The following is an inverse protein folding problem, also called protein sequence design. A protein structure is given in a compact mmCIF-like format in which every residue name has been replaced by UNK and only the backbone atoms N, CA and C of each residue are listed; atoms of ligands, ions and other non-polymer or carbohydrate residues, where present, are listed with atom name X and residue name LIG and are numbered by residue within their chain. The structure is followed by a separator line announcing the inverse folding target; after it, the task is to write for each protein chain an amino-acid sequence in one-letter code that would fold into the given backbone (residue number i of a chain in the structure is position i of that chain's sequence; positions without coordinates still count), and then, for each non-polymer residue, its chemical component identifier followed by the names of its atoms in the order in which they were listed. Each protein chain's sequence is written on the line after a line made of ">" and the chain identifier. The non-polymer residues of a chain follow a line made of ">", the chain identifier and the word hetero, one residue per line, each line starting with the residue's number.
data_IF_169838992932
#
_entry.id   IF_169838992932
#
_cell.length_a   1.000
_cell.length_b   1.000
_cell.length_c   1.000
_cell.angle_alpha   90.00
_cell.angle_beta   90.00
_cell.angle_gamma   90.00
#
_symmetry.space_group_name_H-M   'P 1'
#
loop_
_entity.id
_entity.type
_entity.pdbx_description
1 polymer ?
#
# COMPACT_ATOMS: atom_id res chain seq x y z
N UNK A 1 -67.36 -16.25 -20.71
CA UNK A 1 -65.84 -17.06 -21.42
C UNK A 1 -65.58 -17.84 -19.83
N UNK A 2 -65.48 -19.06 -19.57
CA UNK A 2 -64.91 -19.85 -18.64
C UNK A 2 -64.04 -19.51 -17.12
N UNK A 3 -64.30 -19.43 -16.25
CA UNK A 3 -63.84 -20.65 -15.55
C UNK A 3 -62.24 -20.78 -15.32
N UNK A 4 -61.92 -21.09 -14.23
CA UNK A 4 -62.98 -21.46 -12.83
C UNK A 4 -61.31 -21.45 -11.99
N UNK A 5 -61.28 -21.64 -10.71
CA UNK A 5 -60.82 -22.41 -9.15
C UNK A 5 -59.29 -22.35 -9.11
N UNK A 6 -58.85 -22.96 -7.98
CA UNK A 6 -58.94 -22.95 -6.78
C UNK A 6 -57.23 -22.91 -6.02
N UNK A 7 -57.23 -22.52 -4.56
CA UNK A 7 -56.47 -23.04 -3.28
C UNK A 7 -55.54 -23.93 -3.67
N UNK A 8 -54.07 -24.25 -3.26
CA UNK A 8 -54.05 -24.63 -1.58
C UNK A 8 -52.79 -24.78 -1.01
N UNK A 9 -52.16 -24.36 -0.24
CA UNK A 9 -51.21 -24.61 0.27
C UNK A 9 -50.81 -26.11 1.04
N UNK A 10 -49.98 -26.20 1.93
CA UNK A 10 -48.57 -26.28 1.77
C UNK A 10 -47.90 -27.82 2.24
N UNK A 11 -46.58 -28.56 1.57
CA UNK A 11 -46.31 -29.65 2.10
C UNK A 11 -44.47 -29.50 1.92
N UNK A 12 -43.75 -30.04 3.10
CA UNK A 12 -42.62 -29.56 3.54
C UNK A 12 -42.16 -31.11 3.40
N UNK A 13 -40.82 -31.56 2.93
CA UNK A 13 -39.51 -32.17 3.55
C UNK A 13 -38.71 -32.74 2.67
N UNK A 14 -37.67 -33.03 3.78
CA UNK A 14 -36.24 -32.64 3.21
C UNK A 14 -35.48 -34.22 2.07
N UNK A 15 -34.08 -33.77 1.48
CA UNK A 15 -32.80 -34.01 2.18
C UNK A 15 -32.21 -34.67 0.28
N UNK A 16 -31.31 -34.41 0.72
CA UNK A 16 -29.70 -34.89 -0.02
C UNK A 16 -29.01 -35.04 -1.50
N UNK A 17 -27.71 -35.32 -1.34
CA UNK A 17 -26.91 -34.24 -2.20
C UNK A 17 -26.57 -34.95 -3.65
N UNK A 18 -26.50 -34.20 -4.47
CA UNK A 18 -25.91 -35.00 -6.29
C UNK A 18 -24.30 -35.11 -6.03
N UNK A 19 -24.28 -36.22 -6.08
CA UNK A 19 -22.44 -36.79 -7.06
C UNK A 19 -22.59 -36.32 -7.91
N UNK A 20 -20.98 -35.57 -8.22
CA UNK A 20 -20.69 -36.25 -9.65
C UNK A 20 -19.31 -37.19 -9.68
N UNK A 21 -19.67 -37.85 -11.31
CA UNK A 21 -18.46 -38.44 -11.18
C UNK A 21 -18.27 -38.58 -13.02
N UNK A 22 -17.03 -38.36 -13.27
CA UNK A 22 -17.07 -38.98 -14.47
C UNK A 22 -15.70 -39.42 -14.86
N UNK A 23 -14.88 -40.24 -15.80
CA UNK A 23 -14.82 -41.81 -16.06
C UNK A 23 -13.07 -42.03 -15.95
N UNK A 24 -12.80 -42.91 -15.72
CA UNK A 24 -11.58 -43.88 -15.47
C UNK A 24 -11.41 -44.26 -16.77
N UNK A 25 -10.24 -43.92 -17.77
CA UNK A 25 -9.94 -45.03 -18.11
C UNK A 25 -8.49 -45.66 -17.92
N UNK A 26 -8.62 -46.94 -17.99
CA UNK A 26 -7.47 -47.99 -17.63
C UNK A 26 -6.00 -47.99 -18.82
N UNK A 27 -5.29 -48.42 -18.27
CA UNK A 27 -3.81 -49.15 -18.60
C UNK A 27 -3.01 -48.59 -19.24
N UNK A 28 -1.86 -49.06 -18.87
CA UNK A 28 -1.44 -49.70 -18.71
C UNK A 28 0.07 -49.88 -18.00
N UNK A 29 0.71 -50.32 -17.26
CA UNK A 29 2.06 -51.41 -16.67
C UNK A 29 3.40 -49.89 -16.25
N UNK A 30 3.83 -50.43 -15.27
CA UNK A 30 5.39 -49.92 -15.14
C UNK A 30 6.04 -51.02 -15.99
N UNK A 31 7.16 -50.74 -16.28
CA UNK A 31 8.30 -51.14 -15.01
C UNK A 31 9.53 -50.12 -14.68
N UNK A 32 10.61 -50.52 -13.85
CA UNK A 32 11.98 -49.66 -13.67
C UNK A 32 12.80 -49.47 -14.32
N UNK A 33 13.69 -48.31 -13.93
CA UNK A 33 14.98 -48.62 -13.95
C UNK A 33 16.08 -47.33 -15.14
N UNK A 34 16.99 -46.88 -14.41
CA UNK A 34 18.22 -46.64 -14.24
C UNK A 34 18.48 -45.57 -15.36
N UNK A 35 19.48 -44.81 -14.24
CA UNK A 35 20.75 -44.39 -14.56
C UNK A 35 20.70 -42.56 -14.56
N UNK A 36 21.40 -41.98 -13.70
CA UNK A 36 21.74 -40.51 -13.73
C UNK A 36 23.11 -40.38 -15.16
N UNK A 37 22.90 -39.21 -15.58
CA UNK A 37 24.07 -39.15 -17.11
C UNK A 37 24.39 -37.93 -16.51
N UNK A 38 25.19 -37.77 -15.84
CA UNK A 38 26.77 -36.69 -15.31
C UNK A 38 26.77 -36.02 -17.09
N UNK A 39 27.03 -35.12 -17.22
CA UNK A 39 27.34 -34.36 -18.19
C UNK A 39 29.07 -33.55 -17.66
N UNK A 40 30.12 -34.14 -17.78
CA UNK A 40 31.03 -33.11 -17.09
C UNK A 40 31.82 -32.16 -17.95
N UNK A 41 31.49 -30.95 -18.19
CA UNK A 41 32.22 -30.13 -19.51
C UNK A 41 33.40 -29.78 -18.68
N UNK A 42 34.90 -30.04 -19.22
CA UNK A 42 36.22 -29.68 -18.67
C UNK A 42 36.50 -27.85 -19.70
N UNK A 43 36.90 -27.58 -18.67
CA UNK A 43 37.61 -26.56 -19.01
C UNK A 43 38.95 -26.59 -18.59
N UNK A 44 40.04 -26.49 -19.83
CA UNK A 44 41.12 -26.59 -19.10
C UNK A 44 41.55 -25.07 -19.55
N UNK A 45 42.43 -24.44 -18.73
CA UNK A 45 43.24 -23.69 -19.30
C UNK A 45 44.38 -23.44 -17.35
N UNK A 46 45.75 -23.30 -17.98
CA UNK A 46 47.01 -23.45 -17.05
C UNK A 46 47.27 -21.94 -16.39
N UNK A 47 46.97 -22.00 -15.01
CA UNK A 47 48.55 -21.73 -14.30
C UNK A 47 48.24 -21.56 -12.63
N UNK A 48 48.25 -22.17 -12.07
CA UNK A 48 48.24 -22.12 -10.14
C UNK A 48 46.61 -22.57 -9.64
N UNK A 49 46.74 -23.71 -9.13
CA UNK A 49 45.48 -24.10 -8.38
C UNK A 49 45.99 -23.80 -6.54
N UNK A 50 45.34 -22.99 -6.52
CA UNK A 50 44.69 -22.78 -4.38
C UNK A 50 43.48 -23.36 -4.25
N UNK A 51 43.47 -24.80 -4.51
CA UNK A 51 42.21 -24.92 -3.62
C UNK A 51 41.85 -25.01 -2.19
N UNK A 52 41.74 -23.45 -1.77
CA UNK A 52 41.50 -23.31 -0.42
C UNK A 52 39.57 -23.77 -0.63
N UNK A 53 39.57 -25.14 0.35
CA UNK A 53 38.41 -25.96 0.35
C UNK A 53 37.67 -24.77 1.65
N UNK A 54 36.52 -24.22 1.08
CA UNK A 54 35.64 -23.45 1.79
C UNK A 54 34.53 -24.71 2.38
N UNK A 55 34.85 -24.88 3.91
CA UNK A 55 34.07 -25.30 4.77
C UNK A 55 32.40 -25.36 3.94
N UNK A 56 31.82 -26.27 3.95
CA UNK A 56 30.20 -26.44 3.86
C UNK A 56 30.17 -26.15 5.54
N UNK A 57 30.32 -25.08 6.17
CA UNK A 57 28.92 -24.53 7.05
C UNK A 57 27.50 -24.96 7.03
N UNK A 58 27.66 -26.07 7.44
CA UNK A 58 26.10 -26.58 7.72
C UNK A 58 25.71 -25.93 8.33
N UNK A 59 24.52 -25.12 8.19
CA UNK A 59 23.70 -24.04 8.51
C UNK A 59 22.56 -24.95 9.07
N UNK A 60 22.66 -24.91 10.68
CA UNK A 60 21.75 -25.99 11.29
C UNK A 60 19.99 -25.58 10.56
N UNK A 61 19.34 -26.24 10.81
CA UNK A 61 18.15 -25.82 10.14
C UNK A 61 17.56 -25.07 11.20
N UNK A 62 17.25 -23.68 11.32
CA UNK A 62 16.70 -22.71 11.87
C UNK A 62 15.06 -22.89 11.26
N UNK A 63 14.99 -23.84 12.52
CA UNK A 63 13.28 -23.59 12.54
C UNK A 63 12.94 -21.99 12.63
N UNK A 64 12.38 -21.79 11.43
CA UNK A 64 12.15 -20.02 11.23
C UNK A 64 10.26 -20.47 11.39
N UNK A 65 10.46 -19.32 12.68
CA UNK A 65 9.00 -19.70 13.52
C UNK A 65 8.41 -19.85 12.29
N UNK A 66 7.59 -20.46 12.17
CA UNK A 66 6.35 -20.54 11.02
C UNK A 66 5.65 -19.47 11.25
N UNK A 67 4.85 -18.88 10.40
CA UNK A 67 4.17 -16.90 10.52
C UNK A 67 3.80 -17.11 12.10
N UNK A 68 4.56 -16.16 12.95
CA UNK A 68 4.04 -15.71 14.17
C UNK A 68 3.10 -14.94 13.90
N UNK A 69 1.55 -15.20 14.44
CA UNK A 69 0.61 -14.34 14.66
C UNK A 69 0.33 -13.66 15.68
N UNK A 70 0.97 -12.62 14.84
CA UNK A 70 0.75 -11.27 16.19
C UNK A 70 -1.01 -10.28 15.87
N UNK A 71 -1.52 -10.58 17.66
CA UNK A 71 -2.51 -10.38 17.50
C UNK A 71 -2.61 -8.99 17.72
N UNK A 72 -3.58 -8.32 16.48
CA UNK A 72 -3.64 -6.76 16.25
C UNK A 72 -4.59 -6.74 17.71
N UNK A 73 -4.23 -6.29 18.66
CA UNK A 73 -5.04 -5.59 19.59
C UNK A 73 -5.62 -3.82 18.94
N UNK A 74 -6.84 -4.01 18.52
CA UNK A 74 -7.71 -2.62 18.14
C UNK A 74 -7.73 -1.83 18.96
N UNK A 75 -7.14 -0.83 19.39
CA UNK A 75 -7.92 0.20 20.31
C UNK A 75 -8.75 -0.35 19.77
N UNK A 76 -9.97 1.01 21.00
CA UNK A 76 -11.20 1.42 20.25
C UNK A 76 -11.36 2.23 19.28
N UNK A 77 -12.08 2.53 18.09
CA UNK A 77 -11.78 3.45 17.04
C UNK A 77 -12.25 4.68 17.66
N UNK A 78 -11.55 5.81 17.65
CA UNK A 78 -12.02 7.39 17.47
C UNK A 78 -12.92 7.95 17.15
N UNK A 79 -14.43 7.38 17.19
CA UNK A 79 -15.65 7.15 16.16
C UNK A 79 -16.59 8.32 16.90
N UNK A 80 -16.78 9.17 16.15
CA UNK A 80 -17.56 10.64 16.71
C UNK A 80 -19.12 11.02 15.68
N UNK A 81 -20.46 10.79 16.04
CA UNK A 81 -21.24 11.75 15.16
C UNK A 81 -20.54 12.88 14.90
N UNK A 82 -20.98 13.05 13.17
CA UNK A 82 -20.65 14.24 12.55
C UNK A 82 -21.01 15.24 13.49
N UNK A 83 -22.39 15.21 13.81
CA UNK A 83 -22.50 16.96 14.74
C UNK A 83 -21.58 17.29 15.70
N UNK A 84 -20.81 16.12 16.23
CA UNK A 84 -20.06 17.29 17.68
C UNK A 84 -18.54 17.39 16.76
N UNK A 85 -18.82 17.13 15.35
CA UNK A 85 -17.31 17.83 14.66
C UNK A 85 -17.77 19.16 14.36
N UNK A 86 -16.46 20.20 14.79
CA UNK A 86 -16.95 21.54 14.25
C UNK A 86 -17.26 21.06 12.69
N UNK A 87 -18.54 21.80 12.33
CA UNK A 87 -18.90 21.85 10.83
C UNK A 87 -17.82 22.57 9.88
N UNK A 88 -18.15 23.18 8.86
CA UNK A 88 -17.55 23.08 7.53
C UNK A 88 -18.25 25.41 7.62
N UNK A 89 -18.67 25.81 8.44
CA UNK A 89 -19.66 26.89 8.48
C UNK A 89 -19.03 28.05 9.61
N UNK A 90 -18.42 27.52 9.91
CA UNK A 90 -17.45 28.33 11.05
C UNK A 90 -15.78 27.75 11.20
N UNK A 91 -15.32 29.31 10.83
CA UNK A 91 -13.75 28.33 10.84
C UNK A 91 -13.31 28.70 12.50
N UNK A 92 -12.53 27.98 13.11
CA UNK A 92 -11.52 28.61 14.04
C UNK A 92 -9.97 28.45 13.76
N UNK A 93 -9.41 29.98 13.95
CA UNK A 93 -8.20 29.92 13.53
C UNK A 93 -7.06 29.14 13.96
N UNK A 94 -7.44 28.49 15.49
CA UNK A 94 -6.41 28.31 16.11
C UNK A 94 -6.51 25.92 15.48
N UNK A 95 -7.49 25.96 14.96
CA UNK A 95 -7.29 24.70 15.00
C UNK A 95 -6.87 24.50 13.06
N UNK A 96 -6.82 25.44 12.72
CA UNK A 96 -7.13 25.48 11.25
C UNK A 96 -5.33 26.47 10.51
N UNK A 97 -5.17 25.79 9.32
CA UNK A 97 -3.99 26.47 8.87
C UNK A 97 -3.68 25.83 7.60
N UNK A 98 -2.16 26.26 6.92
CA UNK A 98 -1.71 25.96 5.43
C UNK A 98 -0.42 25.48 6.27
N UNK A 99 -0.09 24.25 5.55
CA UNK A 99 1.24 23.62 6.00
C UNK A 99 1.74 23.78 4.17
N UNK A 100 3.41 24.51 4.01
CA UNK A 100 3.78 23.99 2.98
C UNK A 100 4.74 23.02 2.98
N UNK A 101 4.70 22.05 2.04
CA UNK A 101 4.94 20.99 1.87
C UNK A 101 6.25 20.47 0.69
N UNK A 102 7.05 19.47 0.97
CA UNK A 102 7.92 19.19 0.24
C UNK A 102 8.08 17.95 -0.06
N UNK A 103 7.67 16.90 -0.98
CA UNK A 103 7.99 15.80 -1.53
C UNK A 103 9.13 15.26 -2.14
N UNK A 104 10.32 14.35 -1.79
CA UNK A 104 11.60 13.81 -2.69
C UNK A 104 10.98 12.20 -2.86
N UNK A 105 10.95 12.30 -3.82
CA UNK A 105 11.01 10.98 -4.66
C UNK A 105 12.12 10.06 -4.26
N UNK A 106 12.56 9.04 -3.36
CA UNK A 106 14.02 8.38 -3.10
C UNK A 106 13.96 7.35 -4.16
N UNK A 107 12.87 6.35 -4.74
CA UNK A 107 12.46 5.77 -5.92
C UNK A 107 12.14 6.39 -7.15
N UNK A 108 12.00 5.78 -8.45
CA UNK A 108 11.47 6.47 -9.49
C UNK A 108 9.60 6.13 -9.02
N UNK A 109 8.59 7.34 -9.23
CA UNK A 109 7.91 7.91 -8.41
C UNK A 109 6.97 7.97 -10.19
N UNK A 110 5.68 7.12 -10.35
CA UNK A 110 5.40 6.90 -11.31
C UNK A 110 3.76 6.84 -11.25
N UNK A 111 3.08 7.78 -11.57
CA UNK A 111 1.32 8.18 -11.34
C UNK A 111 0.83 8.08 -12.87
N UNK A 112 0.63 7.18 -13.56
CA UNK A 112 0.62 6.59 -14.48
C UNK A 112 -0.56 7.22 -15.74
N UNK A 113 -1.67 7.39 -14.66
CA UNK A 113 -2.84 8.15 -15.60
C UNK A 113 -2.10 9.63 -15.74
N UNK A 114 -2.14 10.24 -14.56
CA UNK A 114 -1.43 11.78 -14.82
C UNK A 114 0.05 12.13 -15.45
N UNK A 115 1.09 11.23 -15.48
CA UNK A 115 1.75 11.70 -16.12
C UNK A 115 1.67 10.99 -17.56
N UNK A 116 1.20 10.00 -17.66
CA UNK A 116 1.10 9.82 -19.68
C UNK A 116 0.30 10.73 -20.39
N UNK A 117 -0.81 11.46 -19.72
CA UNK A 117 -1.33 12.69 -20.19
C UNK A 117 -0.76 13.86 -20.61
N UNK A 118 0.30 13.76 -19.69
CA UNK A 118 1.65 14.79 -20.20
C UNK A 118 2.92 14.94 -21.16
N UNK A 119 2.96 16.09 -22.23
CA UNK A 119 3.73 16.41 -23.20
C UNK A 119 4.98 15.96 -22.43
N UNK A 120 6.14 16.14 -23.70
CA UNK A 120 7.00 15.23 -23.04
C UNK A 120 8.37 16.39 -22.73
N UNK A 121 7.79 17.67 -22.64
CA UNK A 121 8.53 19.08 -22.15
C UNK A 121 7.61 19.51 -21.33
N UNK A 122 6.73 18.59 -20.83
CA UNK A 122 5.74 19.45 -19.59
C UNK A 122 6.43 18.87 -18.10
N UNK A 123 6.83 19.66 -17.44
CA UNK A 123 7.37 18.84 -16.13
C UNK A 123 6.32 17.89 -15.26
N UNK A 124 6.56 16.52 -14.85
CA UNK A 124 5.45 16.16 -13.56
C UNK A 124 4.92 16.51 -13.22
N UNK A 125 3.40 16.71 -12.83
CA UNK A 125 2.50 16.69 -11.80
C UNK A 125 2.27 15.97 -11.19
N UNK A 126 2.21 15.73 -9.66
CA UNK A 126 1.70 14.66 -8.68
C UNK A 126 0.28 15.61 -8.69
N UNK A 127 -0.43 14.98 -8.81
CA UNK A 127 -2.21 15.41 -8.39
C UNK A 127 -2.00 15.45 -7.20
N UNK A 128 -3.39 16.58 -6.40
CA UNK A 128 -3.62 16.74 -4.94
C UNK A 128 -4.18 15.71 -4.94
N UNK A 129 -5.19 15.50 -5.39
CA UNK A 129 -6.11 13.71 -5.09
C UNK A 129 -5.13 12.72 -4.90
N UNK A 130 -4.06 12.21 -5.32
CA UNK A 130 -3.11 11.23 -5.06
C UNK A 130 -2.11 11.45 -4.02
N UNK A 131 -1.84 12.76 -3.51
CA UNK A 131 -1.46 12.93 -2.40
C UNK A 131 -2.34 12.67 -1.31
N UNK A 132 -3.57 13.34 -1.50
CA UNK A 132 -4.43 12.74 -0.59
C UNK A 132 -4.94 11.45 -0.32
N UNK A 133 -5.26 10.87 -1.10
CA UNK A 133 -5.33 9.65 -1.02
C UNK A 133 -4.34 8.70 -0.28
N UNK A 134 -3.11 9.16 -0.31
CA UNK A 134 -1.96 8.03 0.09
C UNK A 134 -2.06 8.73 1.36
N UNK A 135 -1.59 9.84 2.24
CA UNK A 135 -1.78 10.25 3.49
C UNK A 135 -3.36 9.86 3.97
N UNK A 136 -4.37 9.61 3.32
CA UNK A 136 -5.71 9.06 3.58
C UNK A 136 -5.67 7.92 4.38
N UNK A 137 -4.99 6.56 3.08
CA UNK A 137 -4.58 5.49 3.74
C UNK A 137 -3.92 5.41 4.25
N UNK A 138 -2.65 6.39 4.90
CA UNK A 138 -2.33 6.68 6.13
C UNK A 138 -2.72 6.37 7.42
N UNK A 139 -3.78 7.53 7.55
CA UNK A 139 -4.35 7.89 8.46
C UNK A 139 -5.64 6.51 9.15
N UNK A 140 -5.97 6.12 8.25
CA UNK A 140 -7.13 4.83 8.22
C UNK A 140 -6.26 4.03 8.52
N UNK A 141 -4.83 3.64 8.02
CA UNK A 141 -4.10 2.27 8.76
C UNK A 141 -3.68 2.78 10.04
N UNK A 142 -3.25 3.65 10.17
CA UNK A 142 -3.63 3.85 11.95
C UNK A 142 -4.11 4.56 12.41
N UNK A 143 -5.45 4.67 12.28
CA UNK A 143 -6.33 5.38 12.91
C UNK A 143 -8.00 3.91 13.02
N UNK A 144 -7.54 3.28 12.31
CA UNK A 144 -8.28 1.87 12.09
C UNK A 144 -9.41 2.48 11.37
N UNK A 145 -8.92 2.80 10.31
CA UNK A 145 -10.35 3.40 9.49
C UNK A 145 -11.32 2.55 9.00
N UNK A 146 -12.69 3.31 8.94
CA UNK A 146 -13.78 2.08 8.31
C UNK A 146 -13.16 1.16 6.68
N UNK A 147 -14.02 0.11 7.03
CA UNK A 147 -13.89 -0.41 5.11
C UNK A 147 -14.65 0.22 4.18
N UNK A 148 -14.90 1.16 4.26
CA UNK A 148 -15.61 1.49 3.25
C UNK A 148 -15.08 1.96 1.76
N UNK A 149 -13.95 1.99 1.68
CA UNK A 149 -13.25 1.81 0.55
C UNK A 149 -13.02 0.24 -0.12
N UNK A 150 -13.75 -0.59 0.54
CA UNK A 150 -13.30 -2.17 0.03
C UNK A 150 -14.38 -2.74 -0.41
N UNK A 151 -14.50 -2.69 -1.52
CA UNK A 151 -15.53 -3.10 -2.87
C UNK A 151 -15.90 -4.40 -1.94
N UNK A 152 -15.26 -5.60 -1.25
CA UNK A 152 -15.55 -6.83 -0.61
C UNK A 152 -15.29 -6.68 0.80
N UNK A 153 -16.04 -5.65 1.65
CA UNK A 153 -16.32 -5.84 3.01
C UNK A 153 -17.46 -7.43 3.27
N UNK A 154 -16.90 -9.00 2.67
CA UNK A 154 -17.58 -9.65 2.61
C UNK A 154 -18.88 -9.90 4.14
N UNK A 155 -19.41 -10.65 4.42
CA UNK A 155 -20.24 -11.15 5.20
C UNK A 155 -19.05 -11.61 6.48
N UNK A 156 -18.77 -10.67 7.43
CA UNK A 156 -17.56 -11.25 8.59
C UNK A 156 -16.83 -9.66 8.65
N UNK A 157 -16.62 -8.53 7.92
CA UNK A 157 -15.99 -7.44 8.72
C UNK A 157 -16.11 -6.98 9.92
N UNK A 158 -15.67 -6.97 10.84
CA UNK A 158 -15.65 -6.65 12.60
C UNK A 158 -16.79 -5.33 12.25
N UNK A 159 -17.62 -4.99 13.19
CA UNK A 159 -18.49 -4.38 13.33
C UNK A 159 -17.84 -3.59 13.72
N UNK A 160 -16.70 -3.08 14.94
CA UNK A 160 -16.12 -1.66 14.15
C UNK A 160 -15.19 -1.23 13.47
N UNK A 161 -15.49 -1.85 12.29
CA UNK A 161 -15.05 -1.45 11.09
C UNK A 161 -15.98 -0.75 9.83
N UNK A 162 -17.26 -1.26 10.70
CA UNK A 162 -18.60 -1.18 9.62
C UNK A 162 -18.05 0.18 8.80
N UNK A 163 -18.62 0.98 7.84
CA UNK A 163 -18.50 1.92 7.19
C UNK A 163 -19.32 3.15 7.90
N UNK A 164 -18.64 4.41 7.86
CA UNK A 164 -18.95 5.22 8.42
C UNK A 164 -20.47 6.00 8.18
N UNK A 165 -21.01 6.52 9.25
CA UNK A 165 -22.31 6.74 8.91
C UNK A 165 -22.39 8.65 9.80
N UNK A 166 -23.34 9.54 9.40
CA UNK A 166 -23.80 10.25 10.32
C UNK A 166 -23.89 10.54 11.72
N UNK A 167 -23.59 9.26 12.37
CA UNK A 167 -23.94 9.07 13.65
C UNK A 167 -22.87 8.89 14.60
N UNK A 168 -21.84 7.74 13.36
CA UNK A 168 -20.40 7.41 13.90
C UNK A 168 -19.68 7.28 12.75
N UNK A 169 -18.84 8.45 12.55
CA UNK A 169 -17.64 8.48 11.92
C UNK A 169 -16.55 8.08 12.36
N UNK A 170 -15.50 7.69 11.96
CA UNK A 170 -13.85 7.54 11.93
C UNK A 170 -13.43 9.15 12.21
N UNK A 171 -12.03 8.63 12.40
CA UNK A 171 -11.13 10.23 12.25
C UNK A 171 -10.95 10.44 11.10
N UNK A 172 -10.46 9.24 10.56
CA UNK A 172 -10.13 9.41 8.83
C UNK A 172 -11.10 10.07 8.19
N UNK A 173 -12.49 9.58 8.29
CA UNK A 173 -13.47 9.91 7.55
C UNK A 173 -14.07 10.90 8.00
N UNK A 174 -13.88 11.76 9.15
CA UNK A 174 -14.36 13.15 9.82
C UNK A 174 -12.98 14.65 9.23
N UNK A 175 -11.85 13.45 8.76
CA UNK A 175 -11.19 14.65 8.08
C UNK A 175 -11.32 15.00 7.08
N UNK A 176 -11.00 13.73 6.16
CA UNK A 176 -11.27 13.86 4.73
C UNK A 176 -12.44 13.77 4.15
N UNK A 177 -14.00 13.25 4.70
CA UNK A 177 -15.61 13.15 4.30
C UNK A 177 -15.55 11.81 3.81
N UNK A 178 -16.96 12.26 3.79
CA UNK A 178 -17.32 10.48 3.26
C UNK A 178 -18.96 11.32 2.84
N UNK A 179 -19.59 10.19 1.87
CA UNK A 179 -20.77 10.45 1.30
C UNK A 179 -22.05 9.35 1.93
N UNK A 180 -23.03 8.96 2.35
CA UNK A 180 -23.94 8.00 2.73
C UNK A 180 -25.01 8.67 2.41
N UNK A 181 -25.70 7.35 1.58
CA UNK A 181 -26.61 7.81 0.87
C UNK A 181 -26.70 9.15 0.18
N UNK A 182 -27.81 10.29 1.05
CA UNK A 182 -28.49 11.41 0.65
C UNK A 182 -27.31 12.57 1.72
N UNK A 183 -26.63 11.69 2.89
CA UNK A 183 -25.64 12.48 3.45
C UNK A 183 -23.99 12.76 3.07
N UNK A 184 -23.52 13.74 3.24
CA UNK A 184 -22.14 14.28 2.84
C UNK A 184 -21.51 15.06 3.76
N UNK A 185 -20.52 14.42 3.97
CA UNK A 185 -19.71 15.03 4.74
C UNK A 185 -18.23 15.29 4.27
N UNK A 186 -18.21 17.20 3.92
CA UNK A 186 -17.12 17.52 3.31
C UNK A 186 -15.56 17.14 4.46
N UNK A 187 -14.67 16.87 3.15
CA UNK A 187 -13.11 17.16 3.59
C UNK A 187 -12.71 18.54 4.55
N UNK A 188 -12.44 18.32 5.68
CA UNK A 188 -11.63 20.02 6.06
C UNK A 188 -10.10 20.05 5.74
N UNK A 189 -9.66 18.81 4.85
CA UNK A 189 -8.36 18.82 4.76
C UNK A 189 -8.59 19.38 2.82
N UNK A 190 -7.03 20.27 2.36
CA UNK A 190 -7.71 20.57 0.99
C UNK A 190 -6.07 20.23 0.53
N UNK A 191 -5.68 19.51 -0.83
CA UNK A 191 -4.23 19.23 -1.22
C UNK A 191 -4.24 20.29 -2.39
N UNK A 192 -3.32 21.11 -2.69
CA UNK A 192 -2.78 21.09 -4.28
C UNK A 192 -2.11 19.74 -4.78
N UNK A 193 -1.35 20.37 -6.00
CA UNK A 193 -0.70 19.58 -6.99
C UNK A 193 0.01 20.22 -6.87
N UNK A 194 1.14 18.47 -6.34
CA UNK A 194 2.57 18.75 -6.26
C UNK A 194 3.13 19.09 -7.93
N UNK A 195 4.42 20.38 -7.77
CA UNK A 195 4.75 20.82 -8.63
C UNK A 195 6.34 20.82 -8.21
N UNK A 196 7.06 20.29 -9.34
CA UNK A 196 8.31 20.57 -9.24
C UNK A 196 9.34 21.44 -9.22
N UNK A 197 10.34 21.34 -8.17
CA UNK A 197 11.20 22.75 -8.14
C UNK A 197 11.48 23.68 -9.37
N UNK A 198 11.61 24.29 -9.80
CA UNK A 198 11.98 25.51 -10.84
C UNK A 198 13.41 26.15 -10.62
N UNK A 199 14.55 25.67 -11.03
CA UNK A 199 15.55 26.07 -10.70
C UNK A 199 15.72 27.25 -11.53
N UNK A 200 17.32 28.40 -11.50
CA UNK A 200 17.62 29.56 -12.20
C UNK A 200 17.43 29.26 -13.86
N UNK A 201 17.54 27.76 -14.51
CA UNK A 201 17.84 27.71 -15.70
C UNK A 201 16.74 26.40 -16.55
N UNK A 202 15.72 26.02 -15.53
CA UNK A 202 15.17 25.74 -16.22
C UNK A 202 14.02 24.08 -14.73
N UNK A 203 14.01 23.15 -14.73
CA UNK A 203 13.35 22.50 -13.62
C UNK A 203 14.31 21.36 -13.40
N UNK A 204 14.45 21.19 -12.08
CA UNK A 204 15.63 20.17 -11.56
C UNK A 204 15.23 18.88 -11.53
N UNK A 205 14.34 18.64 -12.47
CA UNK A 205 14.15 17.70 -12.47
C UNK A 205 14.21 16.58 -14.33
N UNK A 206 14.96 14.98 -14.21
CA UNK A 206 14.65 14.52 -15.17
C UNK A 206 13.90 13.06 -15.09
N UNK A 207 12.78 13.09 -16.88
CA UNK A 207 11.82 12.05 -16.78
C UNK A 207 12.93 10.86 -16.96
N UNK A 208 12.28 9.41 -16.55
CA UNK A 208 13.10 8.53 -16.56
C UNK A 208 12.15 7.65 -16.92
N UNK A 209 12.44 6.33 -17.77
CA UNK A 209 11.76 5.55 -18.43
C UNK A 209 11.73 4.10 -17.65
N UNK A 210 10.97 3.52 -16.68
CA UNK A 210 10.99 2.44 -15.92
C UNK A 210 10.68 1.42 -16.81
N UNK A 211 10.70 0.13 -17.01
CA UNK A 211 10.51 -1.39 -17.40
C UNK A 211 10.28 -1.85 -16.38
N UNK A 212 8.63 -1.73 -16.39
CA UNK A 212 7.69 -2.95 -15.09
C UNK A 212 7.18 -4.07 -15.70
N UNK A 213 8.16 -5.01 -16.45
CA UNK A 213 8.00 -6.06 -16.53
C UNK A 213 7.99 -6.77 -15.34
N UNK A 214 7.24 -7.59 -15.27
CA UNK A 214 7.34 -9.05 -14.15
C UNK A 214 7.56 -9.67 -14.19
N UNK A 215 9.14 -9.76 -14.47
CA UNK A 215 10.26 -10.88 -14.98
C UNK A 215 10.49 -11.64 -13.85
N UNK A 216 9.79 -12.79 -13.16
CA UNK A 216 9.58 -13.51 -11.86
C UNK A 216 11.08 -14.17 -12.40
N UNK A 217 12.19 -13.95 -11.82
CA UNK A 217 13.35 -14.88 -12.14
C UNK A 217 13.41 -15.79 -11.73
N UNK A 218 12.82 -17.24 -11.72
CA UNK A 218 12.98 -17.78 -10.89
C UNK A 218 12.54 -18.95 -11.26
N UNK A 219 12.70 -20.51 -10.55
CA UNK A 219 11.79 -21.58 -11.35
C UNK A 219 10.11 -21.85 -11.60
N UNK A 220 10.25 -22.14 -12.69
CA UNK A 220 8.49 -22.11 -13.14
C UNK A 220 8.19 -23.12 -11.69
N UNK A 221 7.27 -22.61 -11.17
CA UNK A 221 6.32 -23.44 -10.39
C UNK A 221 6.43 -25.20 -10.52
N UNK A 222 7.17 -26.01 -10.37
CA UNK A 222 6.61 -27.08 -11.04
C UNK A 222 5.79 -27.66 -9.70
N UNK A 223 4.96 -27.66 -10.18
CA UNK A 223 3.28 -28.34 -9.59
C UNK A 223 2.63 -27.36 -8.65
N UNK A 224 1.32 -27.65 -8.67
CA UNK A 224 0.16 -27.18 -7.45
C UNK A 224 0.00 -25.79 -6.97
N UNK A 225 -0.80 -25.01 -7.33
CA UNK A 225 -1.93 -24.02 -7.21
C UNK A 225 -1.47 -22.57 -5.85
N UNK A 226 -0.26 -22.64 -6.04
CA UNK A 226 0.40 -21.01 -5.72
C UNK A 226 1.29 -20.22 -6.18
N UNK A 227 1.23 -19.33 -6.50
CA UNK A 227 1.54 -18.21 -6.77
C UNK A 227 2.83 -17.65 -5.78
N UNK A 228 3.92 -18.34 -5.96
CA UNK A 228 5.58 -17.84 -5.25
C UNK A 228 5.72 -16.86 -5.78
N UNK A 229 5.69 -15.72 -4.71
CA UNK A 229 6.26 -14.44 -4.69
C UNK A 229 7.73 -14.63 -4.34
N UNK A 230 8.84 -14.45 -5.36
CA UNK A 230 10.30 -14.12 -4.86
C UNK A 230 10.30 -12.76 -3.70
N UNK A 231 11.34 -13.26 -2.94
CA UNK A 231 11.34 -12.24 -1.71
C UNK A 231 12.48 -11.51 -1.70
N UNK A 232 13.09 -11.49 -3.08
CA UNK A 232 14.23 -10.54 -3.60
C UNK A 232 14.47 -9.15 -3.98
N UNK A 233 15.36 -8.22 -3.72
CA UNK A 233 15.13 -7.26 -4.17
C UNK A 233 14.78 -7.29 -5.41
N UNK A 234 13.99 -6.47 -6.23
CA UNK A 234 13.45 -6.50 -7.79
C UNK A 234 14.45 -5.43 -8.20
N UNK A 235 15.46 -5.44 -8.83
CA UNK A 235 15.63 -4.54 -9.85
C UNK A 235 15.01 -4.13 -11.11
N UNK A 236 14.63 -2.67 -10.98
CA UNK A 236 13.57 -1.82 -12.15
C UNK A 236 14.61 -1.48 -13.02
N UNK A 237 14.83 -1.89 -14.22
CA UNK A 237 15.72 -1.06 -14.91
C UNK A 237 14.83 0.16 -15.44
N UNK A 238 15.63 1.12 -15.39
CA UNK A 238 15.15 2.69 -16.03
C UNK A 238 16.38 3.36 -16.74
N UNK A 239 15.48 3.60 -18.15
CA UNK A 239 16.43 4.00 -19.33
C UNK A 239 15.68 5.37 -19.56
N UNK A 240 16.98 6.57 -19.94
CA UNK A 240 16.79 7.69 -20.27
C UNK A 240 15.77 8.45 -21.16
N UNK A 241 15.85 7.05 -22.06
CA UNK A 241 14.36 7.64 -22.89
C UNK A 241 13.22 6.39 -23.28
N UNK A 242 12.27 6.81 -24.08
CA UNK A 242 11.32 5.57 -24.11
C UNK A 242 11.85 4.57 -25.11
N UNK A 243 11.12 3.63 -24.21
CA UNK A 243 11.22 2.45 -25.02
C UNK A 243 9.94 1.20 -24.92
N UNK A 244 10.06 -0.17 -25.35
CA UNK A 244 8.66 -0.82 -25.79
C UNK A 244 8.47 -1.51 -24.37
N UNK A 245 7.54 -1.31 -23.98
CA UNK A 245 7.49 -1.33 -22.18
C UNK A 245 7.32 -0.93 -21.34
N UNK A 246 7.40 0.76 -21.81
CA UNK A 246 8.33 1.28 -20.13
C UNK A 246 7.22 2.40 -19.86
N UNK A 247 7.40 2.50 -18.59
CA UNK A 247 6.52 3.60 -17.89
C UNK A 247 7.29 4.74 -17.59
N UNK A 248 6.80 5.70 -18.08
CA UNK A 248 7.02 7.34 -17.93
C UNK A 248 7.22 7.22 -16.37
N UNK A 249 8.17 8.31 -15.40
CA UNK A 249 8.10 8.22 -14.01
C UNK A 249 9.09 9.55 -13.74
N UNK A 250 8.94 9.97 -13.06
CA UNK A 250 9.84 11.12 -12.64
C UNK A 250 11.41 10.54 -11.68
N UNK A 251 12.46 11.04 -12.20
CA UNK A 251 13.50 9.88 -11.77
C UNK A 251 13.79 10.09 -9.68
N UNK A 252 14.45 9.40 -9.46
CA UNK A 252 14.96 9.55 -8.08
C UNK A 252 15.67 10.69 -7.93
N UNK A 253 15.86 11.30 -6.77
CA UNK A 253 15.96 12.55 -5.78
C UNK A 253 14.73 13.98 -6.55
N UNK A 254 13.90 13.49 -7.16
CA UNK A 254 12.94 14.66 -7.99
C UNK A 254 12.37 15.00 -6.70
N UNK A 255 12.35 16.45 -6.26
CA UNK A 255 12.21 17.26 -5.48
C UNK A 255 10.24 18.19 -6.10
N UNK A 256 9.15 18.11 -5.13
CA UNK A 256 7.78 18.70 -5.48
C UNK A 256 7.34 19.32 -4.40
N UNK A 257 7.13 20.65 -4.72
CA UNK A 257 6.52 21.38 -3.84
C UNK A 257 4.68 21.11 -3.96
N UNK A 258 3.63 21.35 -2.51
CA UNK A 258 2.57 21.31 -2.81
C UNK A 258 2.34 22.10 -1.13
N UNK A 259 0.39 22.18 -1.20
CA UNK A 259 0.26 22.58 -0.23
C UNK A 259 -1.11 21.68 0.69
N UNK A 260 -1.11 22.14 1.89
CA UNK A 260 -1.99 21.02 2.36
C UNK A 260 -3.07 22.54 3.31
N UNK A 261 -4.33 22.85 3.34
CA UNK A 261 -4.96 23.24 3.74
C UNK A 261 -5.61 22.77 5.12
N UNK A 262 -5.65 22.84 6.09
CA UNK A 262 -7.00 22.06 6.98
C UNK A 262 -7.60 23.27 7.78
N UNK A 263 -8.56 22.23 8.04
CA UNK A 263 -9.91 23.27 8.40
C UNK A 263 -10.69 22.70 10.08
N UNK A 264 -10.56 23.01 11.01
CA UNK A 264 -10.88 23.10 12.61
C UNK A 264 -10.60 21.55 12.87
N UNK A 265 -9.42 21.32 12.81
CA UNK A 265 -8.61 19.72 13.21
C UNK A 265 -8.27 19.96 14.85
N UNK A 266 -9.40 19.36 15.84
CA UNK A 266 -8.95 19.10 16.69
C UNK A 266 -7.38 18.61 17.07
N UNK A 267 -6.83 18.35 18.39
CA UNK A 267 -5.23 18.36 18.58
C UNK A 267 -4.93 16.50 18.12
N UNK A 268 -6.44 15.52 18.59
CA UNK A 268 -5.76 14.49 17.69
C UNK A 268 -5.80 14.48 15.92
N UNK A 269 -6.76 14.81 15.58
CA UNK A 269 -6.70 14.92 13.88
C UNK A 269 -5.32 15.87 13.32
N UNK A 270 -5.43 16.31 13.91
CA UNK A 270 -4.17 17.16 13.78
C UNK A 270 -2.73 16.52 14.14
N UNK A 271 -2.70 15.97 14.90
CA UNK A 271 -1.03 15.13 15.63
C UNK A 271 -1.38 14.02 14.56
N UNK A 272 -2.60 13.37 13.92
CA UNK A 272 -2.73 12.03 13.27
C UNK A 272 -2.55 13.00 11.82
N UNK A 273 -2.81 13.68 11.58
CA UNK A 273 -2.37 14.33 9.83
C UNK A 273 -0.95 14.46 10.17
N UNK A 274 -0.30 15.52 10.45
CA UNK A 274 1.26 15.38 10.53
C UNK A 274 1.92 14.36 10.24
N UNK A 275 1.54 13.25 11.07
CA UNK A 275 2.35 12.60 11.34
C UNK A 275 2.17 11.25 9.97
N UNK A 276 0.97 11.43 9.95
CA UNK A 276 0.01 10.88 8.37
C UNK A 276 1.05 11.36 7.22
N UNK A 277 1.39 12.63 7.53
CA UNK A 277 2.42 13.08 6.59
C UNK A 277 3.29 12.76 6.19
N UNK A 278 4.08 13.11 7.38
CA UNK A 278 5.45 13.19 7.30
C UNK A 278 6.11 11.98 7.21
N UNK A 279 5.48 11.04 8.62
CA UNK A 279 6.11 9.60 8.59
C UNK A 279 7.48 9.37 9.34
N UNK A 280 7.36 11.03 10.51
CA UNK A 280 9.09 11.51 11.23
C UNK A 280 8.17 12.10 12.06
N UNK A 281 8.44 10.74 13.17
CA UNK A 281 8.53 11.37 14.93
C UNK A 281 8.66 10.77 16.15
N UNK A 282 10.20 11.08 16.78
CA UNK A 282 11.23 10.80 17.68
C UNK A 282 11.91 9.71 17.08
N UNK A 283 11.82 8.77 17.39
CA UNK A 283 12.47 7.60 16.58
C UNK A 283 11.92 6.97 15.24
N UNK A 284 10.83 7.81 14.75
CA UNK A 284 10.57 6.77 13.55
C UNK A 284 10.81 7.93 12.42
N UNK A 285 11.44 7.42 11.46
CA UNK A 285 11.81 8.14 10.19
C UNK A 285 11.52 6.94 8.87
N UNK A 286 10.46 7.42 8.29
CA UNK A 286 9.39 6.24 7.61
C UNK A 286 9.59 6.86 6.61
N UNK A 287 8.81 5.69 5.31
CA UNK A 287 8.67 6.93 4.04
C UNK A 287 7.50 6.07 3.82
N UNK A 288 7.04 7.13 2.35
CA UNK A 288 5.53 6.62 2.39
C UNK A 288 6.03 5.78 0.79
N UNK A 289 4.88 5.32 0.45
CA UNK A 289 4.36 4.66 -1.34
C UNK A 289 3.62 5.29 -1.70
N UNK A 290 3.94 5.62 -2.86
CA UNK A 290 3.43 6.52 -3.60
C UNK A 290 2.93 6.05 -5.13
N UNK A 291 2.20 5.85 -5.86
CA UNK A 291 1.50 6.10 -7.35
C UNK A 291 1.91 4.30 -7.77
N UNK A 292 2.60 3.81 -8.81
CA UNK A 292 2.50 2.67 -9.44
C UNK A 292 3.48 1.76 -9.10
N UNK A 293 3.71 0.95 -9.34
CA UNK A 293 4.33 -0.86 -8.84
C UNK A 293 5.24 -0.48 -7.49
N UNK A 294 4.42 -0.37 -6.78
CA UNK A 294 4.49 0.26 -4.99
C UNK A 294 5.47 -1.28 -4.72
N UNK A 295 5.12 -2.79 -5.51
CA UNK A 295 5.56 -4.11 -4.92
C UNK A 295 6.77 -4.36 -6.04
N UNK A 296 7.28 -3.41 -7.22
CA UNK A 296 8.62 -3.76 -7.49
C UNK A 296 9.43 -2.74 -7.00
N UNK A 297 9.30 -2.14 -5.62
CA UNK A 297 9.97 -1.17 -4.96
C UNK A 297 9.93 0.52 -5.43
N UNK A 298 9.26 0.63 -6.51
CA UNK A 298 9.13 1.87 -7.37
C UNK A 298 7.88 2.66 -5.85
N UNK A 299 7.84 4.18 -6.40
CA UNK A 299 7.53 5.69 -5.56
C UNK A 299 8.01 5.48 -3.97
N UNK A 300 8.77 5.42 -3.80
CA UNK A 300 9.64 5.13 -2.48
C UNK A 300 9.63 7.11 -2.30
N UNK A 301 8.92 7.55 -1.11
CA UNK A 301 9.16 9.16 -1.11
C UNK A 301 9.20 9.57 0.32
N UNK A 302 9.68 10.52 0.71
CA UNK A 302 9.46 11.49 1.91
C UNK A 302 8.98 12.59 1.43
N UNK A 303 7.78 13.09 3.20
CA UNK A 303 7.63 14.14 3.07
C UNK A 303 7.92 15.07 3.94
N UNK A 304 8.49 16.21 3.76
CA UNK A 304 8.73 17.70 5.14
C UNK A 304 8.00 18.19 4.93
N UNK A 305 7.68 19.40 6.35
CA UNK A 305 6.75 20.73 6.03
C UNK A 305 7.94 21.39 6.52
N UNK A 306 8.17 22.74 5.43
CA UNK A 306 8.74 23.49 5.51
C UNK A 306 8.37 24.76 5.89
N UNK A 307 7.11 25.33 6.83
CA UNK A 307 7.01 26.25 7.54
C UNK A 307 7.95 26.82 8.43
N UNK A 308 8.16 28.32 8.48
CA UNK A 308 9.39 28.18 9.84
C UNK A 308 8.74 27.70 11.11
N UNK A 309 7.44 27.54 11.24
CA UNK A 309 7.42 27.21 12.70
C UNK A 309 5.96 26.25 12.47
N UNK A 310 6.17 25.09 12.02
CA UNK A 310 5.54 24.19 11.89
C UNK A 310 4.57 23.60 13.37
N UNK A 311 3.26 23.43 13.09
CA UNK A 311 1.98 23.02 14.32
C UNK A 311 3.39 21.35 14.03
N UNK A 312 3.20 21.30 15.35
CA UNK A 312 3.75 20.11 16.86
C UNK A 312 3.18 18.82 16.07
N UNK A 313 3.50 17.84 16.21
CA UNK A 313 2.76 16.53 16.48
C UNK A 313 2.88 16.39 18.16
N UNK A 314 1.55 16.41 18.54
CA UNK A 314 1.60 16.30 19.71
C UNK A 314 1.22 15.33 20.57
N UNK A 315 1.38 14.88 22.20
CA UNK A 315 1.50 13.44 22.77
C UNK A 315 -0.32 12.80 22.13
N UNK A 316 -1.38 13.02 21.49
CA UNK A 316 -1.88 12.69 21.39
C UNK A 316 -1.63 11.32 19.86
N UNK A 317 -0.56 11.46 19.45
CA UNK A 317 0.21 10.52 18.69
C UNK A 317 0.18 8.76 19.50
N UNK A 318 0.61 9.47 20.94
CA UNK A 318 1.19 8.46 21.11
C UNK A 318 0.78 6.87 21.28
N UNK A 319 -0.75 6.84 21.80
CA UNK A 319 -1.48 5.64 21.57
C UNK A 319 -1.67 4.84 20.27
N UNK A 320 -1.27 5.78 19.15
CA UNK A 320 -1.38 4.84 17.77
C UNK A 320 0.22 4.53 17.60
N UNK A 321 1.33 5.02 18.01
CA UNK A 321 2.78 4.48 17.92
C UNK A 321 2.72 3.61 18.82
N UNK A 322 1.82 3.33 19.68
CA UNK A 322 2.37 2.40 21.43
C UNK A 322 1.40 0.74 21.02
N UNK A 323 1.08 1.07 19.73
CA UNK A 323 -0.02 0.10 19.27
C UNK A 323 1.14 -1.79 19.27
N UNK A 324 0.98 -2.55 20.16
CA UNK A 324 1.70 -3.98 19.70
C UNK A 324 1.98 -4.49 18.28
N UNK A 325 1.22 -4.27 17.68
CA UNK A 325 1.27 -4.85 16.17
C UNK A 325 2.61 -4.06 15.30
N UNK A 326 2.32 -2.69 15.90
CA UNK A 326 3.65 -1.58 15.54
C UNK A 326 4.87 -1.63 15.60
N UNK A 327 4.90 -1.82 17.06
CA UNK A 327 6.01 -2.54 17.90
C UNK A 327 6.86 -3.74 17.49
N UNK A 328 5.74 -4.93 16.85
CA UNK A 328 6.42 -6.19 16.49
C UNK A 328 7.24 -5.36 15.48
N UNK A 329 6.66 -4.89 14.81
CA UNK A 329 7.56 -4.91 13.20
C UNK A 329 8.45 -4.16 13.22
N UNK A 330 8.48 -3.16 14.13
CA UNK A 330 9.97 -2.56 14.83
C UNK A 330 11.24 -3.78 14.80
N UNK A 331 10.56 -4.14 15.92
CA UNK A 331 11.63 -5.16 16.60
C UNK A 331 12.50 -6.43 15.32
N UNK A 332 11.27 -6.72 14.61
CA UNK A 332 12.15 -7.39 13.64
C UNK A 332 12.73 -6.55 12.61
N UNK A 333 12.39 -5.65 12.32
CA UNK A 333 13.62 -4.60 12.06
C UNK A 333 14.89 -4.31 12.50
N UNK A 334 15.46 -4.44 13.68
CA UNK A 334 16.66 -4.47 14.50
C UNK A 334 16.90 -5.10 14.60
N UNK A 335 16.30 -6.57 14.27
CA UNK A 335 17.16 -7.98 14.04
C UNK A 335 17.44 -8.09 12.42
N UNK A 336 17.29 -7.65 11.40
CA UNK A 336 18.40 -7.65 10.48
C UNK A 336 19.67 -7.01 10.19
N UNK A 337 20.69 -7.81 10.11
CA UNK A 337 22.05 -7.39 10.15
C UNK A 337 22.83 -6.11 9.37
#
# INVERSE_FOLDING_TARGET
>A
MSASAKATAPFVMAASPGRWTIPSRRSSRRPEGSRSAFATIVFRTAAGSCTAAVPSSRYPPRRRPMSETVHYSTRPLSRRPCAAEPGHDRRDRASSGILACELEALTPLCIHSAFRALADDQPPVIPGSSLRGMVRNMMEMLGAGCLRLVDRAGPGAPPELAPCSQSSACIACRVFGFTEGDFSWASKVLFSDARPFRERDGWSLTWTHCVLARRYSGPAAQSSAWNLFPTGAVSVPCLPRAGRNTTRCAAAGSRFRFRVEYLNLDAEELSLLLFSLTLSHGAYDLCHKLGYAKALGLGACKVRILNPNPPAIGPEINPYLGDAGFLDILRHRKKQP
#
